data_IF_778783322150
#
_entry.id   IF_778783322150
#
_cell.length_a   1.000
_cell.length_b   1.000
_cell.length_c   1.000
_cell.angle_alpha   90.00
_cell.angle_beta   90.00
_cell.angle_gamma   90.00
#
_symmetry.space_group_name_H-M   'P 1'
#
loop_
_entity.id
_entity.type
_entity.pdbx_description
1 polymer ?
#
# COMPACT_ATOMS: atom_id res chain seq x y z
N UNK A 1 -4.38 -2.59 20.96
CA UNK A 1 -4.84 -2.32 20.07
C UNK A 1 -5.29 -0.60 20.25
N UNK A 2 -6.55 -0.95 20.73
CA UNK A 2 -7.69 0.39 20.20
C UNK A 2 -6.86 2.04 21.04
N UNK A 3 -6.74 1.85 22.53
CA UNK A 3 -6.07 3.13 23.19
C UNK A 3 -5.16 3.56 22.77
N UNK A 4 -3.99 2.70 21.98
CA UNK A 4 -2.66 3.71 20.75
C UNK A 4 -3.38 3.90 19.56
N UNK A 5 -4.22 2.91 18.89
CA UNK A 5 -4.09 3.10 17.53
C UNK A 5 -5.23 4.40 17.57
N UNK A 6 -6.33 4.54 18.57
CA UNK A 6 -7.04 5.65 18.45
C UNK A 6 -7.23 6.86 19.47
N UNK A 7 -7.31 7.72 19.55
CA UNK A 7 -7.64 8.42 18.24
C UNK A 7 -6.97 9.12 17.76
N UNK A 8 -5.51 8.77 18.11
CA UNK A 8 -4.39 9.38 16.39
C UNK A 8 -4.38 9.16 15.20
N UNK A 9 -4.44 7.73 14.82
CA UNK A 9 -4.51 7.12 13.83
C UNK A 9 -5.88 6.84 13.48
N UNK A 10 -6.98 6.78 13.75
CA UNK A 10 -8.17 6.80 13.50
C UNK A 10 -8.19 4.87 12.83
N UNK A 11 -7.19 4.34 12.91
CA UNK A 11 -7.33 3.21 12.66
C UNK A 11 -8.37 2.07 12.94
N UNK A 12 -8.63 2.18 14.11
CA UNK A 12 -10.26 1.21 14.12
C UNK A 12 -11.56 1.81 13.58
N UNK A 13 -11.54 3.54 13.43
CA UNK A 13 -12.63 3.90 12.49
C UNK A 13 -12.70 3.41 11.27
N UNK A 14 -11.40 3.34 10.50
CA UNK A 14 -11.16 2.67 9.61
C UNK A 14 -11.66 1.57 9.67
N UNK A 15 -11.30 0.57 10.34
CA UNK A 15 -11.35 -1.20 10.33
C UNK A 15 -12.76 -1.58 10.29
N UNK A 16 -13.47 -0.31 11.49
CA UNK A 16 -15.35 -0.74 11.51
C UNK A 16 -15.46 -0.60 10.19
N UNK A 17 -15.20 -0.01 9.36
CA UNK A 17 -15.73 -0.27 7.77
C UNK A 17 -15.51 -0.94 6.43
N UNK A 18 -14.94 -2.27 7.52
CA UNK A 18 -14.09 -3.20 6.26
C UNK A 18 -14.68 -4.30 6.97
N UNK A 19 -14.35 -5.28 5.47
CA UNK A 19 -14.70 -6.82 5.52
C UNK A 19 -14.32 -7.43 6.45
N UNK A 20 -12.90 -7.35 7.00
CA UNK A 20 -12.29 -8.05 7.97
C UNK A 20 -13.40 -8.07 9.41
N UNK A 21 -13.70 -6.26 10.05
CA UNK A 21 -14.63 -6.19 10.71
C UNK A 21 -15.93 -6.96 10.46
N UNK A 22 -16.61 -7.00 9.54
CA UNK A 22 -17.58 -7.70 9.12
C UNK A 22 -17.71 -8.96 9.34
N UNK A 23 -16.46 -9.97 9.17
CA UNK A 23 -16.48 -11.46 8.84
C UNK A 23 -15.77 -11.35 10.76
N UNK A 24 -15.94 -11.02 11.46
CA UNK A 24 -15.16 -10.71 12.82
C UNK A 24 -13.76 -10.84 13.41
N UNK A 25 -13.40 -10.77 12.13
CA UNK A 25 -11.40 -10.62 12.00
C UNK A 25 -11.19 -9.59 13.16
N UNK A 26 -10.25 -10.16 14.22
CA UNK A 26 -9.80 -8.92 14.88
C UNK A 26 -8.48 -8.70 14.89
N UNK A 27 -7.76 -7.66 15.27
CA UNK A 27 -6.26 -6.64 14.58
C UNK A 27 -5.61 -7.83 14.89
N UNK A 28 -5.37 -8.94 15.95
CA UNK A 28 -4.60 -9.99 16.44
C UNK A 28 -4.62 -11.02 15.29
N UNK A 29 -5.61 -10.87 14.47
CA UNK A 29 -5.81 -12.25 13.93
C UNK A 29 -4.61 -12.06 12.62
N UNK A 30 -4.59 -10.53 12.50
CA UNK A 30 -3.46 -10.28 11.29
C UNK A 30 -2.18 -10.10 11.81
N UNK A 31 -1.68 -9.13 12.97
CA UNK A 31 -0.72 -8.57 13.34
C UNK A 31 -0.24 -9.53 14.29
N UNK A 32 -0.29 -10.57 15.20
CA UNK A 32 -0.37 -11.57 16.01
C UNK A 32 -0.68 -13.01 15.37
N UNK A 33 -0.28 -13.32 14.35
CA UNK A 33 -0.33 -14.63 14.01
C UNK A 33 0.16 -16.05 14.75
N UNK A 34 -0.57 -16.81 15.14
CA UNK A 34 -0.28 -18.37 16.05
C UNK A 34 0.79 -18.21 15.48
N UNK A 35 1.78 -18.85 16.50
CA UNK A 35 3.14 -19.03 16.28
C UNK A 35 3.26 -20.69 15.66
N UNK A 36 4.26 -20.70 14.54
CA UNK A 36 4.05 -22.11 13.65
C UNK A 36 4.18 -23.71 14.71
N UNK A 37 5.19 -23.18 15.95
CA UNK A 37 5.22 -24.45 16.89
C UNK A 37 4.08 -24.40 17.39
N UNK A 38 2.83 -23.63 17.60
CA UNK A 38 1.84 -24.24 18.44
C UNK A 38 1.80 -23.36 19.77
N UNK A 39 0.96 -23.14 20.59
CA UNK A 39 1.17 -22.79 22.07
C UNK A 39 0.72 -21.18 22.34
N UNK A 40 0.35 -20.90 21.22
CA UNK A 40 -0.40 -19.38 21.15
C UNK A 40 0.17 -18.32 20.11
N UNK A 41 0.40 -16.79 20.55
CA UNK A 41 0.36 -15.60 19.22
C UNK A 41 1.56 -15.05 19.33
N UNK A 42 2.17 -14.67 17.81
CA UNK A 42 3.20 -13.98 18.13
C UNK A 42 2.72 -12.63 18.70
N UNK A 43 3.85 -12.39 19.55
CA UNK A 43 3.61 -10.62 20.43
C UNK A 43 4.27 -9.68 19.56
N UNK A 44 5.18 -9.80 18.62
CA UNK A 44 6.05 -8.69 18.10
C UNK A 44 4.88 -7.74 17.33
N UNK A 45 3.53 -8.09 16.88
CA UNK A 45 2.87 -6.90 16.06
C UNK A 45 3.84 -7.03 14.99
N UNK A 46 3.39 -7.52 13.84
CA UNK A 46 3.55 -7.49 12.50
C UNK A 46 3.21 -6.05 11.70
N UNK A 47 3.77 -5.30 10.85
CA UNK A 47 3.37 -3.87 10.73
C UNK A 47 4.50 -3.32 9.70
N UNK A 48 4.10 -1.86 9.91
CA UNK A 48 5.15 -1.08 8.65
C UNK A 48 6.44 -1.57 8.44
N UNK A 49 7.10 -2.09 9.11
CA UNK A 49 8.46 -2.23 9.36
C UNK A 49 9.10 -3.79 9.10
N UNK A 50 7.97 -4.86 8.41
CA UNK A 50 7.96 -5.76 8.08
C UNK A 50 7.78 -5.96 6.42
N UNK A 51 8.64 -6.03 5.57
CA UNK A 51 8.26 -6.05 4.50
C UNK A 51 7.25 -6.92 4.03
N UNK A 52 7.45 -8.27 3.80
CA UNK A 52 6.83 -9.59 4.00
C UNK A 52 5.03 -9.39 4.11
N UNK A 53 5.26 -8.79 5.60
CA UNK A 53 3.79 -8.48 5.96
C UNK A 53 3.04 -7.56 5.18
N UNK A 54 4.09 -6.14 5.09
CA UNK A 54 3.18 -5.15 3.83
C UNK A 54 3.41 -5.64 2.55
N UNK A 55 3.98 -6.62 2.13
CA UNK A 55 3.67 -7.23 0.49
C UNK A 55 2.40 -8.01 0.46
N UNK A 56 1.77 -8.84 1.72
CA UNK A 56 0.94 -9.17 1.47
C UNK A 56 -0.49 -8.34 1.61
N UNK A 57 -0.10 -6.92 2.37
CA UNK A 57 -1.43 -5.98 2.83
C UNK A 57 -1.92 -5.71 0.87
N UNK A 58 -1.34 -5.45 0.12
CA UNK A 58 -1.84 -5.39 -1.10
C UNK A 58 -1.75 -6.45 -2.07
N UNK A 59 -2.72 -6.68 -3.04
CA UNK A 59 -3.02 -6.94 -4.83
C UNK A 59 -3.15 -6.06 -5.24
N UNK A 60 -2.96 -6.66 -6.71
CA UNK A 60 -1.69 -6.46 -7.05
C UNK A 60 -1.47 -7.11 -8.73
N UNK A 61 -1.86 -6.06 -10.30
CA UNK A 61 -2.07 -6.22 -11.33
C UNK A 61 -1.60 -4.95 -11.85
N UNK A 62 -0.54 -5.22 -12.86
CA UNK A 62 -0.09 -4.63 -14.45
C UNK A 62 -0.37 -5.16 -15.53
N UNK A 63 -0.76 -4.31 -16.38
CA UNK A 63 -0.76 -5.04 -18.09
C UNK A 63 -0.71 -3.36 -18.47
N UNK A 64 -0.52 -3.80 -20.21
CA UNK A 64 -0.73 -2.41 -21.55
C UNK A 64 -2.14 -2.94 -21.84
N UNK A 65 -3.12 -1.88 -21.72
CA UNK A 65 -4.64 -1.85 -22.73
C UNK A 65 -4.53 -0.87 -23.36
N UNK A 66 -4.22 -1.04 -24.98
CA UNK A 66 -4.16 -0.16 -25.89
C UNK A 66 -2.60 0.99 -26.12
N UNK A 67 -3.10 2.14 -25.80
CA UNK A 67 -2.07 2.99 -25.33
C UNK A 67 -2.07 3.37 -23.74
N UNK A 68 -1.71 2.52 -23.04
CA UNK A 68 -2.25 3.26 -21.82
C UNK A 68 -1.51 1.67 -20.79
N UNK A 69 -0.70 1.72 -19.98
CA UNK A 69 -0.46 0.93 -18.77
C UNK A 69 -1.23 1.40 -17.95
N UNK A 70 -2.53 0.14 -17.67
CA UNK A 70 -3.76 -0.26 -16.39
C UNK A 70 -3.05 -0.87 -15.14
N UNK A 71 -2.78 -0.20 -14.16
CA UNK A 71 -2.68 -0.89 -13.16
C UNK A 71 -3.94 -1.06 -11.82
N UNK A 72 -4.21 -2.30 -11.19
CA UNK A 72 -5.32 -2.49 -10.58
C UNK A 72 -4.70 -2.46 -9.31
N UNK A 73 -5.06 -2.05 -8.06
CA UNK A 73 -4.54 -2.18 -6.78
C UNK A 73 -6.42 -2.29 -5.73
N UNK A 74 -6.03 -3.50 -4.96
CA UNK A 74 -6.81 -4.44 -4.01
C UNK A 74 -5.91 -3.96 -2.55
N UNK A 75 -6.72 -3.07 -1.84
CA UNK A 75 -6.12 -3.03 -0.50
C UNK A 75 -6.66 -3.94 0.65
N UNK A 76 -5.43 -4.98 0.95
CA UNK A 76 -6.13 -6.50 1.60
C UNK A 76 -6.36 -6.17 2.88
N UNK A 77 -6.37 -4.87 3.81
CA UNK A 77 -5.83 -4.43 5.18
C UNK A 77 -7.40 -3.81 5.37
N UNK A 78 -7.68 -4.09 7.02
CA UNK A 78 -8.65 -3.83 7.75
C UNK A 78 -8.31 -2.23 7.41
N UNK A 79 -7.64 -1.47 7.57
CA UNK A 79 -7.64 -0.35 7.68
C UNK A 79 -7.36 0.53 5.99
N UNK A 80 -6.91 1.64 6.56
CA UNK A 80 -6.43 2.30 5.08
C UNK A 80 -5.04 2.21 4.79
N UNK A 81 -5.12 1.71 3.44
CA UNK A 81 -3.19 1.09 3.05
C UNK A 81 -2.43 2.45 2.52
N UNK A 82 -1.26 3.17 2.79
CA UNK A 82 -0.48 2.46 4.03
C UNK A 82 -1.32 3.38 5.68
N UNK A 83 -1.27 2.28 6.79
CA UNK A 83 -1.71 3.13 8.01
C UNK A 83 -0.87 3.71 8.97
N UNK A 84 -2.47 4.55 9.42
CA UNK A 84 -2.31 5.01 10.76
C UNK A 84 -1.38 6.59 11.31
N UNK A 85 -0.61 6.56 10.06
CA UNK A 85 0.95 7.58 10.82
C UNK A 85 1.42 8.20 9.09
N UNK A 86 1.15 9.41 8.84
CA UNK A 86 1.03 10.48 7.97
C UNK A 86 3.14 10.42 7.51
N UNK A 87 3.78 9.63 8.15
CA UNK A 87 5.19 9.27 7.82
C UNK A 87 5.22 8.31 7.09
N UNK A 88 4.08 7.10 7.25
CA UNK A 88 3.98 6.32 5.60
C UNK A 88 3.85 6.65 4.46
N UNK A 89 4.48 6.15 3.09
CA UNK A 89 3.43 5.99 2.08
C UNK A 89 3.70 5.35 1.37
N UNK A 90 2.89 5.12 0.30
CA UNK A 90 3.16 4.45 -0.84
C UNK A 90 2.79 4.54 -2.44
N UNK A 91 4.71 4.73 -2.79
CA UNK A 91 4.81 5.44 -4.03
C UNK A 91 4.86 3.87 -5.54
N UNK A 92 3.97 4.81 -6.32
CA UNK A 92 3.55 4.00 -7.14
C UNK A 92 4.89 4.96 -8.09
N UNK A 93 5.59 4.30 -8.98
CA UNK A 93 6.62 4.45 -9.81
C UNK A 93 6.57 3.95 -11.24
N UNK A 94 5.84 4.46 -12.70
CA UNK A 94 5.89 4.43 -13.71
C UNK A 94 7.04 4.81 -14.73
N UNK A 95 7.72 3.59 -15.22
CA UNK A 95 8.83 4.25 -15.74
C UNK A 95 8.43 3.98 -17.78
N UNK A 96 8.86 4.69 -18.37
CA UNK A 96 8.59 4.41 -19.99
C UNK A 96 9.96 4.77 -20.53
N UNK A 97 10.42 4.04 -21.32
CA UNK A 97 11.96 4.08 -21.56
C UNK A 97 12.42 5.73 -22.75
N UNK A 98 13.19 5.95 -22.46
CA UNK A 98 13.43 7.36 -22.90
C UNK A 98 12.49 8.28 -22.52
N UNK A 99 11.45 8.40 -21.02
CA UNK A 99 11.02 9.47 -20.49
C UNK A 99 11.39 9.66 -19.00
N UNK A 100 10.65 10.54 -18.60
CA UNK A 100 11.04 10.92 -16.78
C UNK A 100 10.07 9.82 -16.09
N UNK A 101 10.47 9.24 -15.16
CA UNK A 101 9.33 8.92 -14.18
C UNK A 101 8.19 9.18 -13.89
N UNK A 102 6.89 8.56 -14.32
CA UNK A 102 6.08 9.31 -13.32
C UNK A 102 5.96 8.50 -12.07
N UNK A 103 5.51 9.32 -10.77
CA UNK A 103 5.46 9.22 -9.51
C UNK A 103 4.01 9.21 -9.12
N UNK A 104 3.71 8.67 -8.02
CA UNK A 104 2.10 8.87 -7.32
C UNK A 104 2.57 8.32 -6.40
N UNK A 105 2.40 9.48 -4.80
CA UNK A 105 2.70 9.37 -3.56
C UNK A 105 1.18 9.18 -2.85
N UNK A 106 0.88 7.92 -2.89
CA UNK A 106 -0.25 7.60 -1.80
C UNK A 106 0.16 8.00 0.12
N UNK A 107 -0.37 8.79 0.49
CA UNK A 107 -0.62 9.02 1.64
C UNK A 107 -1.52 9.71 2.21
N UNK A 108 -1.24 9.96 3.89
CA UNK A 108 -2.06 10.84 4.73
C UNK A 108 -1.35 12.01 5.00
N UNK A 109 -2.31 12.88 4.97
CA UNK A 109 -1.74 14.54 4.81
C UNK A 109 -1.02 14.38 6.14
N UNK A 110 0.22 15.39 5.95
CA UNK A 110 0.38 15.81 7.35
C UNK A 110 -0.43 16.91 7.78
N UNK A 111 -0.22 17.23 9.48
CA UNK A 111 -0.96 18.22 9.92
C UNK A 111 -0.84 20.17 9.26
N UNK A 112 -1.77 20.32 8.98
CA UNK A 112 -1.68 21.71 7.83
C UNK A 112 -1.61 21.54 6.45
N UNK A 113 -1.04 20.47 5.90
CA UNK A 113 -1.49 20.59 4.58
C UNK A 113 -2.87 20.11 4.06
N UNK A 114 -2.98 21.04 2.88
CA UNK A 114 -4.01 21.20 2.34
C UNK A 114 -4.33 20.01 1.20
N UNK A 115 -3.54 18.87 0.93
CA UNK A 115 -4.06 17.72 0.83
C UNK A 115 -5.04 16.56 0.97
N UNK A 116 -6.02 16.42 0.29
CA UNK A 116 -6.67 14.99 0.53
C UNK A 116 -5.69 13.62 1.50
N UNK A 117 -6.62 12.92 2.18
CA UNK A 117 -6.12 11.30 2.41
C UNK A 117 -6.76 10.53 1.09
N UNK A 118 -5.41 10.47 0.41
CA UNK A 118 -5.38 9.38 -1.00
C UNK A 118 -4.92 7.73 -0.71
N UNK A 119 -5.09 7.78 0.55
CA UNK A 119 -4.96 6.38 0.64
C UNK A 119 -5.70 5.55 0.02
N UNK A 120 -5.25 4.08 0.10
CA UNK A 120 -6.62 3.45 -0.63
C UNK A 120 -7.10 2.57 0.99
N UNK A 121 -8.72 3.16 0.74
CA UNK A 121 -9.83 3.02 1.65
C UNK A 121 -9.35 1.34 2.31
N UNK A 122 -10.05 0.70 3.17
CA UNK A 122 -10.53 -0.80 3.47
C UNK A 122 -11.20 -1.42 2.20
N UNK A 123 -10.63 -2.53 1.53
CA UNK A 123 -11.27 -3.49 0.66
C UNK A 123 -11.64 -2.52 -0.88
N UNK A 124 -10.87 -1.45 -0.73
CA UNK A 124 -11.20 -0.49 -1.85
C UNK A 124 -10.23 -1.45 -3.01
N UNK A 125 -10.76 -1.73 -4.44
CA UNK A 125 -10.13 -1.97 -5.50
C UNK A 125 -9.95 -0.27 -6.20
N UNK A 126 -8.76 0.02 -6.78
CA UNK A 126 -8.78 0.85 -7.22
C UNK A 126 -7.62 0.97 -8.83
N UNK A 127 -8.37 0.95 -10.10
CA UNK A 127 -7.85 1.24 -10.61
C UNK A 127 -6.81 2.32 -11.53
N UNK A 128 -5.71 2.30 -11.86
CA UNK A 128 -5.00 3.42 -12.33
C UNK A 128 -4.74 3.44 -13.70
N UNK A 129 -4.41 5.01 -14.60
CA UNK A 129 -4.21 4.69 -16.01
C UNK A 129 -2.89 5.58 -16.57
N UNK A 130 -2.35 5.06 -16.66
CA UNK A 130 -1.16 6.33 -17.34
C UNK A 130 -0.60 5.82 -18.88
N UNK A 131 -1.03 7.04 -19.63
CA UNK A 131 -1.11 6.98 -20.83
C UNK A 131 0.56 6.52 -21.30
N UNK A 132 0.67 5.83 -22.35
CA UNK A 132 1.52 5.76 -22.73
C UNK A 132 2.26 6.70 -23.43
N UNK A 133 3.72 7.48 -23.72
CA UNK A 133 4.42 8.94 -24.24
C UNK A 133 4.39 8.66 -25.36
N UNK A 134 4.14 9.60 -26.95
CA UNK A 134 4.12 9.23 -27.87
C UNK A 134 6.14 8.25 -28.00
N UNK A 135 6.13 7.25 -28.74
CA UNK A 135 7.02 6.55 -29.18
C UNK A 135 7.64 5.79 -28.07
N UNK A 136 6.79 5.47 -27.15
CA UNK A 136 6.67 4.79 -25.83
C UNK A 136 6.14 3.62 -26.24
N UNK A 137 7.02 2.23 -26.44
CA UNK A 137 5.80 0.99 -26.89
C UNK A 137 5.77 -0.02 -25.41
N UNK A 138 6.83 0.79 -24.34
CA UNK A 138 7.28 -0.43 -23.08
C UNK A 138 6.92 0.54 -21.75
N UNK A 139 6.56 -0.16 -20.86
CA UNK A 139 6.62 -0.20 -19.40
C UNK A 139 6.81 -0.93 -18.71
N UNK A 140 7.17 0.15 -17.47
CA UNK A 140 7.51 -0.95 -16.24
C UNK A 140 6.92 0.18 -14.92
N UNK A 141 6.64 -0.94 -13.91
CA UNK A 141 6.28 -0.03 -13.02
C UNK A 141 6.80 -0.66 -11.67
N UNK A 142 7.17 -0.11 -10.75
CA UNK A 142 7.60 -0.31 -9.59
C UNK A 142 6.65 0.30 -8.30
N UNK A 143 6.36 -0.73 -7.07
CA UNK A 143 5.32 -0.66 -5.98
C UNK A 143 6.55 -0.50 -5.33
N UNK A 144 6.88 0.75 -4.29
CA UNK A 144 7.15 0.61 -3.01
C UNK A 144 6.47 0.77 -1.97
N UNK A 145 6.83 0.85 -0.80
CA UNK A 145 6.77 1.20 0.58
C UNK A 145 7.18 1.92 1.10
N UNK A 146 7.49 3.11 2.01
CA UNK A 146 8.07 4.05 2.40
C UNK A 146 7.76 4.06 3.85
N UNK A 147 8.39 3.89 4.89
CA UNK A 147 8.46 3.75 6.23
C UNK A 147 8.42 5.26 6.97
N UNK A 148 9.08 5.46 6.34
CA UNK A 148 9.59 7.15 6.89
C UNK A 148 9.69 8.02 6.19
N UNK A 149 9.34 9.30 6.52
CA UNK A 149 9.01 10.63 5.67
C UNK A 149 10.11 11.26 4.65
N UNK A 150 10.87 10.49 5.12
CA UNK A 150 12.01 11.26 4.18
C UNK A 150 13.29 10.12 3.66
N UNK A 151 12.74 8.66 3.46
CA UNK A 151 13.57 7.61 3.62
C UNK A 151 13.53 8.12 1.78
N UNK A 152 14.74 7.87 1.02
CA UNK A 152 15.15 7.56 -0.37
C UNK A 152 14.35 6.68 -0.71
N UNK A 153 13.48 6.95 -1.89
CA UNK A 153 12.86 5.44 -2.45
C UNK A 153 13.24 4.42 -2.48
N UNK A 154 14.92 4.44 -2.70
CA UNK A 154 15.40 3.07 -3.25
C UNK A 154 15.80 2.27 -2.32
N UNK A 155 15.97 2.90 -1.41
CA UNK A 155 15.38 2.49 0.30
C UNK A 155 14.20 1.87 0.81
N UNK A 156 13.12 2.26 0.24
CA UNK A 156 11.90 1.59 0.01
C UNK A 156 11.96 -0.25 -0.20
N UNK A 157 10.64 -0.45 0.64
CA UNK A 157 10.71 -1.66 0.48
C UNK A 157 9.56 -1.96 -0.90
N UNK A 158 10.26 -2.65 -1.99
CA UNK A 158 9.75 -3.24 -2.92
C UNK A 158 8.58 -4.40 -2.52
N UNK A 159 7.28 -3.83 -3.07
CA UNK A 159 6.27 -4.93 -3.08
C UNK A 159 6.21 -5.29 -3.93
N UNK A 160 6.44 -4.62 -5.14
CA UNK A 160 6.50 -5.63 -6.64
C UNK A 160 6.93 -4.63 -7.65
N UNK A 161 7.42 -5.17 -9.23
CA UNK A 161 7.66 -4.73 -10.06
C UNK A 161 6.88 -5.44 -11.42
N UNK A 162 6.48 -5.14 -12.01
CA UNK A 162 6.37 -5.46 -13.87
C UNK A 162 6.63 -4.70 -14.75
N UNK A 163 6.98 -5.26 -15.92
CA UNK A 163 7.69 -5.25 -17.09
C UNK A 163 6.28 -5.93 -18.36
N UNK A 164 6.46 -4.72 -19.23
CA UNK A 164 5.71 -5.35 -20.21
C UNK A 164 6.29 -6.30 -21.44
N UNK A 165 7.94 -6.20 -20.89
CA UNK A 165 8.71 -7.30 -21.96
C UNK A 165 8.36 -8.69 -21.41
N UNK A 166 8.30 -8.64 -20.16
CA UNK A 166 8.06 -9.74 -19.38
C UNK A 166 6.99 -11.02 -19.51
#
# INVERSE_FOLDING_TARGET
>A
CWPCHEPTHQAFQEYETSQAFANGKRCQDCHMPARAEGGGHMHGGLGGFNQEFVRRALAWEARLEGRALVLQLENRTGHKFPGEISSRSFLIRVHFPGHAPTDLLLRKPHKGEARADDRLKPDERRTLSFPLPEGAEEARVELRFLPLPLLPPEHGFLLGEWSSRD
#
